data_IF_957097166815
#
_entry.id   IF_957097166815
#
_cell.length_a   1.000
_cell.length_b   1.000
_cell.length_c   1.000
_cell.angle_alpha   90.00
_cell.angle_beta   90.00
_cell.angle_gamma   90.00
#
_symmetry.space_group_name_H-M   'P 1'
#
loop_
_entity.id
_entity.type
_entity.pdbx_description
1 polymer ?
#
# COMPACT_ATOMS: atom_id res chain seq x y z
N UNK A 1 -5.23 2.50 2.43
CA UNK A 1 -5.10 1.37 1.75
C UNK A 1 -4.19 2.41 0.42
N UNK A 2 -2.73 2.08 0.40
CA UNK A 2 -2.15 2.58 -0.71
C UNK A 2 -1.88 1.58 -1.74
N UNK A 3 -1.81 2.04 -3.26
CA UNK A 3 -1.77 1.86 -4.28
C UNK A 3 -0.71 1.69 -4.84
N UNK A 4 0.68 0.54 -5.12
CA UNK A 4 1.32 1.32 -6.05
C UNK A 4 1.17 0.32 -7.10
N UNK A 5 1.55 1.03 -8.28
CA UNK A 5 1.54 0.96 -10.10
C UNK A 5 2.35 0.47 -10.21
N UNK A 6 2.82 -0.19 -11.13
CA UNK A 6 3.87 -0.66 -11.26
C UNK A 6 3.94 -1.00 -12.97
N UNK A 7 2.85 -1.38 -13.46
CA UNK A 7 2.34 -1.36 -15.02
C UNK A 7 3.46 -0.89 -15.75
N UNK A 8 3.45 -1.13 -16.94
CA UNK A 8 4.55 -0.83 -18.38
C UNK A 8 6.47 -0.27 -17.55
N UNK A 9 6.41 -0.27 -16.19
CA UNK A 9 7.66 -0.12 -15.72
C UNK A 9 8.23 -1.55 -16.04
N UNK A 10 9.63 -0.71 -16.31
CA UNK A 10 10.93 -1.61 -16.16
C UNK A 10 11.33 -2.83 -14.76
N UNK A 11 12.43 -3.52 -14.73
CA UNK A 11 12.78 -3.93 -13.56
C UNK A 11 13.27 -2.82 -12.00
N UNK A 12 14.15 -2.09 -12.99
CA UNK A 12 14.60 -1.27 -11.87
C UNK A 12 13.89 -0.40 -11.60
N UNK A 13 13.40 0.34 -12.39
CA UNK A 13 11.86 1.07 -11.64
C UNK A 13 10.81 0.68 -10.61
N UNK A 14 10.19 -0.53 -11.32
CA UNK A 14 9.30 -1.27 -10.65
C UNK A 14 9.89 -1.37 -9.21
N UNK A 15 11.41 -2.26 -9.01
CA UNK A 15 12.03 -2.00 -7.56
C UNK A 15 12.47 -0.75 -6.99
N UNK A 16 12.79 0.54 -7.57
CA UNK A 16 13.12 1.35 -6.65
C UNK A 16 11.28 2.54 -6.32
N UNK A 17 10.62 2.01 -7.11
CA UNK A 17 8.93 2.28 -6.85
C UNK A 17 8.63 1.48 -5.58
N UNK A 18 8.79 0.09 -5.42
CA UNK A 18 8.45 -0.94 -4.29
C UNK A 18 8.69 -0.74 -2.77
N UNK A 19 10.76 -0.54 -2.98
CA UNK A 19 10.90 -0.01 -1.86
C UNK A 19 10.58 1.51 -1.17
N UNK A 20 10.76 2.40 -2.06
CA UNK A 20 10.32 3.87 -1.58
C UNK A 20 8.91 3.71 -1.42
N UNK A 21 7.88 3.45 -1.59
CA UNK A 21 6.24 3.21 -1.44
C UNK A 21 6.18 2.29 -0.24
N UNK A 22 6.79 1.13 -0.22
CA UNK A 22 6.13 0.27 1.18
C UNK A 22 7.02 1.20 2.24
N UNK A 23 8.34 1.55 2.36
CA UNK A 23 8.18 2.28 3.59
C UNK A 23 7.78 3.51 3.91
N UNK A 24 7.94 4.57 2.54
CA UNK A 24 6.53 5.56 3.22
C UNK A 24 5.22 5.28 3.43
N UNK A 25 4.85 4.14 2.90
CA UNK A 25 3.11 3.08 3.58
C UNK A 25 3.73 2.97 4.76
N UNK A 26 4.72 2.41 5.53
CA UNK A 26 4.93 1.81 6.76
C UNK A 26 4.91 2.92 7.78
N UNK A 27 5.78 4.20 7.47
CA UNK A 27 6.15 5.25 8.36
C UNK A 27 4.51 6.16 8.27
N UNK A 28 3.96 6.54 7.24
CA UNK A 28 2.33 7.24 7.09
C UNK A 28 1.39 6.25 8.09
N UNK A 29 2.05 4.96 8.51
CA UNK A 29 1.10 3.77 9.00
C UNK A 29 -0.34 3.25 8.33
N UNK A 30 0.03 3.02 6.81
CA UNK A 30 -0.53 2.54 6.11
C UNK A 30 -0.56 1.15 6.28
N UNK A 31 -1.75 0.27 7.03
CA UNK A 31 -1.40 -1.37 6.99
C UNK A 31 -1.76 -2.44 5.93
N UNK A 32 -2.37 -2.10 4.85
CA UNK A 32 -2.21 -2.95 3.93
C UNK A 32 -2.19 -2.18 2.39
N UNK A 33 -1.17 -2.29 1.66
CA UNK A 33 -0.68 -1.53 0.43
C UNK A 33 -1.26 -3.35 -0.72
N UNK A 34 -1.69 -2.41 -2.39
CA UNK A 34 -2.25 -2.85 -2.85
C UNK A 34 -0.94 -2.88 -4.10
N UNK A 35 0.04 -3.63 -4.84
CA UNK A 35 0.57 -3.79 -5.84
C UNK A 35 0.04 -4.76 -7.06
N UNK A 36 -0.43 -3.30 -8.19
CA UNK A 36 -0.32 -3.80 -9.48
C UNK A 36 0.34 -3.94 -10.33
N UNK A 37 0.88 -4.94 -10.90
CA UNK A 37 1.83 -5.72 -11.73
C UNK A 37 1.41 -6.15 -13.23
N UNK A 38 -0.20 -5.82 -13.08
CA UNK A 38 -0.54 -6.31 -14.28
C UNK A 38 -0.63 -7.91 -14.60
N UNK A 39 -2.12 -8.49 -15.33
CA UNK A 39 -2.25 -10.29 -15.78
C UNK A 39 -1.07 -10.49 -16.44
N UNK A 40 -0.69 -9.92 -17.50
CA UNK A 40 0.82 -10.36 -18.48
C UNK A 40 0.46 -11.04 -19.82
N UNK A 41 -1.45 -10.42 -19.71
CA UNK A 41 -1.96 -11.25 -21.03
C UNK A 41 -1.66 -10.57 -22.40
N UNK A 42 -0.78 -9.42 -22.17
CA UNK A 42 -0.89 -8.90 -23.41
C UNK A 42 1.01 -8.99 -23.71
N UNK A 43 2.08 -9.14 -22.92
CA UNK A 43 3.16 -9.14 -23.11
C UNK A 43 4.10 -10.65 -24.09
N UNK A 44 4.29 -10.53 -25.30
CA UNK A 44 4.72 -11.56 -26.22
C UNK A 44 5.43 -12.45 -25.13
N UNK A 45 6.20 -11.79 -24.03
CA UNK A 45 7.53 -12.82 -23.14
C UNK A 45 6.47 -12.68 -21.96
N UNK A 46 6.95 -13.76 -21.10
CA UNK A 46 6.16 -14.01 -19.86
C UNK A 46 5.89 -12.82 -18.66
N UNK A 47 5.47 -12.58 -17.82
CA UNK A 47 4.54 -11.67 -17.19
C UNK A 47 5.52 -11.84 -16.28
N UNK A 48 7.32 -10.63 -16.60
CA UNK A 48 8.00 -10.24 -15.89
C UNK A 48 7.59 -9.65 -14.36
N UNK A 49 6.57 -8.72 -14.24
CA UNK A 49 6.26 -8.20 -13.29
C UNK A 49 6.01 -9.01 -12.22
N UNK A 50 5.02 -9.53 -12.59
CA UNK A 50 4.18 -10.82 -11.83
C UNK A 50 5.36 -11.26 -10.91
N UNK A 51 6.34 -12.03 -11.78
CA UNK A 51 7.38 -12.77 -11.03
C UNK A 51 8.48 -11.95 -10.23
N UNK A 52 8.63 -10.68 -10.71
CA UNK A 52 9.43 -10.13 -10.40
C UNK A 52 9.08 -9.48 -8.28
N UNK A 53 7.83 -9.52 -8.62
CA UNK A 53 6.69 -8.69 -7.14
C UNK A 53 6.97 -9.84 -6.36
N UNK A 54 7.11 -11.13 -6.67
CA UNK A 54 6.73 -12.51 -5.85
C UNK A 54 7.81 -12.95 -5.65
N UNK A 55 9.08 -12.75 -6.34
CA UNK A 55 10.13 -13.03 -5.82
C UNK A 55 10.99 -12.26 -4.74
N UNK A 56 10.61 -10.69 -4.87
CA UNK A 56 11.05 -9.69 -4.70
C UNK A 56 10.35 -9.37 -2.79
N UNK A 57 9.08 -9.86 -2.76
CA UNK A 57 8.14 -10.04 -1.36
C UNK A 57 8.69 -11.28 -1.03
N UNK A 58 9.48 -12.29 -1.08
CA UNK A 58 9.77 -13.58 -0.69
C UNK A 58 11.80 -12.80 -0.35
N UNK A 59 12.21 -12.54 -0.79
CA UNK A 59 13.69 -12.24 -0.98
C UNK A 59 14.27 -11.06 -0.14
N UNK A 60 13.83 -9.66 -0.46
CA UNK A 60 13.96 -8.29 -0.25
C UNK A 60 14.07 -8.54 1.32
N UNK A 61 15.18 -7.55 1.74
CA UNK A 61 15.10 -7.02 3.40
C UNK A 61 14.53 -6.45 3.81
N UNK A 62 14.19 -5.24 2.95
CA UNK A 62 12.83 -4.36 2.95
C UNK A 62 11.87 -5.34 3.18
N UNK A 63 11.12 -6.05 2.25
CA UNK A 63 10.16 -7.07 2.06
C UNK A 63 9.99 -7.87 3.54
N UNK A 64 10.85 -8.66 3.62
CA UNK A 64 10.73 -9.44 5.23
C UNK A 64 10.78 -8.52 6.54
N UNK A 65 11.17 -6.65 6.34
CA UNK A 65 11.39 -6.14 7.26
C UNK A 65 10.16 -5.51 7.73
N UNK A 66 9.39 -4.92 6.47
CA UNK A 66 8.09 -4.83 6.97
C UNK A 66 6.85 -5.15 6.62
N UNK A 67 6.79 -6.14 5.74
CA UNK A 67 5.88 -6.70 5.00
C UNK A 67 5.38 -7.88 6.35
N UNK A 68 4.08 -7.92 6.78
CA UNK A 68 3.44 -9.12 7.80
C UNK A 68 2.95 -10.57 6.53
N UNK A 69 2.15 -9.70 5.91
CA UNK A 69 1.50 -10.92 5.03
C UNK A 69 1.33 -10.62 3.75
N UNK A 70 1.38 -11.51 2.72
CA UNK A 70 1.51 -11.67 1.37
C UNK A 70 -0.27 -12.11 0.74
N UNK A 71 -1.19 -11.60 0.15
CA UNK A 71 -1.94 -12.49 -0.38
C UNK A 71 -1.65 -12.30 -1.90
N UNK A 72 -1.73 -13.51 -2.72
CA UNK A 72 -1.47 -13.26 -4.22
C UNK A 72 -3.01 -12.94 -4.66
N UNK A 73 -2.70 -12.10 -5.38
CA UNK A 73 -4.35 -11.80 -6.59
C UNK A 73 -5.08 -12.95 -6.85
N UNK A 74 -4.31 -14.05 -6.99
CA UNK A 74 -4.97 -15.35 -7.83
C UNK A 74 -6.19 -15.65 -7.11
N UNK A 75 -5.49 -15.46 -5.28
CA UNK A 75 -6.05 -16.09 -4.25
C UNK A 75 -7.41 -15.31 -3.62
N UNK A 76 -6.77 -14.39 -3.92
CA UNK A 76 -7.74 -13.11 -3.55
C UNK A 76 -7.28 -12.61 -2.43
N UNK A 77 -8.05 -11.09 -1.64
CA UNK A 77 -7.36 -11.05 -0.35
C UNK A 77 -8.72 -11.29 0.71
N UNK A 78 -8.72 -10.55 1.91
CA UNK A 78 -9.96 -10.06 2.83
C UNK A 78 -10.13 -8.79 2.52
N UNK A 79 -9.30 -8.22 1.50
CA UNK A 79 -9.22 -6.83 1.22
C UNK A 79 -9.76 -6.66 -0.29
N UNK A 80 -9.63 -7.50 -1.15
CA UNK A 80 -9.69 -7.45 -2.66
C UNK A 80 -10.37 -8.46 -3.38
N UNK A 81 -10.99 -8.91 -4.16
CA UNK A 81 -11.58 -10.13 -5.00
C UNK A 81 -10.07 -10.38 -5.75
N UNK A 82 -10.38 -11.95 -6.13
CA UNK A 82 -9.17 -12.61 -6.65
C UNK A 82 -8.90 -11.72 -7.74
N UNK A 83 -8.25 -11.17 -8.28
CA UNK A 83 -7.73 -10.59 -9.61
C UNK A 83 -5.87 -11.04 -9.79
N UNK A 84 -5.67 -11.85 -10.65
CA UNK A 84 -4.30 -12.12 -10.94
C UNK A 84 -3.19 -11.24 -11.39
N UNK A 85 -3.30 -9.83 -11.53
CA UNK A 85 -2.56 -8.97 -11.88
C UNK A 85 -2.29 -7.93 -10.73
N UNK A 86 -2.43 -8.04 -9.55
CA UNK A 86 -2.33 -7.83 -8.56
C UNK A 86 -1.53 -8.74 -7.13
N UNK A 87 -1.19 -8.00 -6.12
CA UNK A 87 -0.43 -8.67 -5.37
C UNK A 87 -0.77 -7.82 -3.72
N UNK A 88 -1.80 -7.88 -3.20
CA UNK A 88 -1.84 -7.44 -1.69
C UNK A 88 -1.23 -7.65 -0.78
N UNK A 89 -0.51 -6.88 -0.08
CA UNK A 89 0.53 -6.98 1.55
C UNK A 89 0.23 -6.25 2.38
N UNK A 90 0.17 -7.15 3.65
CA UNK A 90 -0.50 -6.38 4.93
C UNK A 90 0.93 -5.87 5.74
N UNK A 91 1.27 -4.59 5.59
CA UNK A 91 2.39 -4.26 6.44
C UNK A 91 2.72 -4.08 8.43
N UNK A 92 3.62 -4.60 8.60
CA UNK A 92 4.01 -4.46 10.25
C UNK A 92 3.81 -3.32 11.13
N UNK A 93 4.19 -3.61 12.26
CA UNK A 93 3.75 -2.11 13.38
C UNK A 93 2.49 -1.92 13.95
N UNK A 94 2.28 -1.31 14.83
CA UNK A 94 1.34 -0.64 15.52
C UNK A 94 1.42 1.10 15.10
N UNK A 95 0.10 1.08 14.98
CA UNK A 95 0.18 2.76 14.12
C UNK A 95 0.79 3.83 15.53
N UNK A 96 1.80 4.06 15.13
CA UNK A 96 2.41 4.92 15.97
C UNK A 96 1.95 6.73 15.18
N UNK A 97 1.04 7.42 15.37
CA UNK A 97 0.94 8.28 14.80
C UNK A 97 1.38 9.44 15.24
N UNK A 98 2.52 9.74 14.94
CA UNK A 98 3.82 10.48 15.11
C UNK A 98 3.21 12.08 14.75
N UNK A 99 3.41 13.12 15.47
CA UNK A 99 2.85 14.40 15.74
C UNK A 99 3.32 14.98 14.12
N UNK A 100 2.31 15.86 14.09
CA UNK A 100 2.19 16.69 13.22
C UNK A 100 3.29 17.84 12.64
N UNK A 101 4.37 17.38 11.79
CA UNK A 101 5.48 18.80 11.20
C UNK A 101 4.42 19.23 10.44
N UNK A 102 4.36 20.61 10.47
CA UNK A 102 3.25 21.29 10.09
C UNK A 102 4.08 21.76 8.49
N UNK A 103 3.97 21.28 7.52
CA UNK A 103 4.24 21.44 6.27
C UNK A 103 3.53 22.74 5.82
N UNK A 104 4.07 23.87 5.24
CA UNK A 104 3.90 25.18 5.01
C UNK A 104 3.03 25.27 3.05
N UNK A 105 1.73 25.90 2.84
CA UNK A 105 0.65 25.56 2.12
C UNK A 105 1.30 26.57 0.95
N UNK A 106 2.30 26.79 0.40
CA UNK A 106 2.30 27.44 -1.22
C UNK A 106 2.68 26.51 -1.98
N UNK A 107 2.35 25.69 -2.75
CA UNK A 107 2.48 25.10 -4.13
C UNK A 107 1.47 23.83 -4.55
N UNK A 108 0.91 24.07 -5.30
CA UNK A 108 -0.24 22.79 -6.51
C UNK A 108 -1.31 22.27 -6.01
N UNK A 109 -2.03 22.94 -6.96
CA UNK A 109 -3.65 22.26 -6.67
C UNK A 109 -4.08 20.76 -6.82
N UNK A 110 -3.20 19.74 -7.12
CA UNK A 110 -3.26 18.39 -6.94
C UNK A 110 -3.34 17.74 -6.19
N UNK A 111 -2.98 18.86 -4.92
CA UNK A 111 -2.87 17.69 -3.39
C UNK A 111 -3.86 18.20 -2.53
N UNK A 112 -4.81 18.88 -2.91
CA UNK A 112 -5.85 19.23 -2.66
C UNK A 112 -7.00 17.80 -2.07
N UNK A 113 -7.39 17.47 -3.13
CA UNK A 113 -7.90 16.26 -2.96
C UNK A 113 -7.66 15.05 -2.35
N UNK A 114 -6.81 14.89 -2.47
CA UNK A 114 -6.33 14.15 -1.31
C UNK A 114 -6.08 14.08 0.16
N UNK A 115 -5.99 15.29 0.71
CA UNK A 115 -6.20 15.36 1.65
C UNK A 115 -7.67 15.99 2.63
N UNK A 116 -8.71 16.33 1.64
CA UNK A 116 -9.87 16.15 2.07
C UNK A 116 -10.50 14.68 2.46
N UNK A 117 -10.34 13.73 1.59
CA UNK A 117 -10.61 12.55 2.01
C UNK A 117 -10.05 11.86 3.40
N UNK A 118 -8.63 12.17 3.27
CA UNK A 118 -8.17 11.95 4.62
C UNK A 118 -8.41 12.16 5.84
N UNK A 119 -9.27 13.70 5.95
CA UNK A 119 -9.70 14.11 7.14
C UNK A 119 -11.42 13.28 7.24
N UNK A 120 -11.87 13.18 6.36
CA UNK A 120 -13.38 12.74 6.37
C UNK A 120 -13.70 10.97 6.78
N UNK A 121 -12.84 10.16 6.10
CA UNK A 121 -12.40 8.65 6.90
C UNK A 121 -12.17 9.17 8.30
N UNK A 122 -11.08 9.59 9.08
CA UNK A 122 -10.22 9.72 10.28
C UNK A 122 -11.64 10.25 11.51
N UNK A 123 -12.64 11.51 10.84
CA UNK A 123 -14.21 11.66 11.48
C UNK A 123 -14.38 10.82 12.00
N UNK A 124 -14.65 9.63 11.46
CA UNK A 124 -15.81 8.67 11.23
C UNK A 124 -15.41 7.55 12.21
N UNK A 125 -14.21 7.18 11.96
CA UNK A 125 -13.36 6.29 13.09
C UNK A 125 -13.45 7.14 14.25
N UNK A 126 -13.24 8.21 14.90
CA UNK A 126 -12.78 8.62 15.88
C UNK A 126 -14.09 8.53 16.92
N UNK A 127 -15.25 8.72 15.65
CA UNK A 127 -16.86 8.71 17.02
C UNK A 127 -17.08 7.36 16.89
N UNK A 128 -16.61 6.43 16.64
CA UNK A 128 -16.50 5.05 16.96
C UNK A 128 -16.20 4.13 17.95
N UNK A 129 -15.03 4.83 18.60
CA UNK A 129 -14.12 4.40 20.03
C UNK A 129 -14.65 5.33 20.96
N UNK A 130 -15.17 5.97 20.39
CA UNK A 130 -15.98 6.89 21.98
C UNK A 130 -17.36 6.07 22.43
N UNK A 131 -17.28 4.56 21.97
CA UNK A 131 -18.49 4.44 22.43
C UNK A 131 -18.36 2.79 23.38
N UNK A 132 -17.07 2.42 23.48
CA UNK A 132 -16.64 1.19 24.66
C UNK A 132 -15.75 1.78 25.80
N UNK A 133 -15.71 2.87 25.86
CA UNK A 133 -15.36 3.33 27.65
C UNK A 133 -16.24 3.33 28.46
N UNK A 134 -17.67 2.63 28.11
CA UNK A 134 -19.12 3.10 29.11
C UNK A 134 -19.69 1.97 29.50
N UNK A 135 -19.23 0.63 29.32
CA UNK A 135 -19.74 -0.56 29.92
C UNK A 135 -18.66 -1.01 30.48
N UNK A 136 -19.11 -1.21 32.36
CA UNK A 136 -18.06 -1.93 33.12
C UNK A 136 -18.32 -3.42 32.56
#
# INVERSE_FOLDING_TARGET
METIDLHGMTLEEAKAKLEQRIENAFEYGERVVRIIHGQGKHSANFPILKSFVRRWLEEAELAQEYVETVFRGEDGSPYTLPNPGETVVRLKGETVIGENEEIDWVADDEEWDVRKQIKGKKARQRRATRKQFDRH
#
